data_IF_738305248195
#
_entry.id   IF_738305248195
#
_cell.length_a   1.000
_cell.length_b   1.000
_cell.length_c   1.000
_cell.angle_alpha   90.00
_cell.angle_beta   90.00
_cell.angle_gamma   90.00
#
_symmetry.space_group_name_H-M   'P 1'
#
loop_
_entity.id
_entity.type
_entity.pdbx_description
1 polymer ?
#
# COMPACT_ATOMS: atom_id res chain seq x y z
N UNK A 1 0.26 -13.21 6.57
CA UNK A 1 -0.07 -12.02 6.05
C UNK A 1 1.36 -11.94 4.51
N UNK A 2 0.95 -11.89 3.56
CA UNK A 2 1.67 -12.13 2.44
C UNK A 2 1.63 -10.56 1.77
N UNK A 3 3.33 -10.54 1.11
CA UNK A 3 3.42 -9.44 0.06
C UNK A 3 2.17 -8.66 -0.89
N UNK A 4 2.00 -8.12 -0.86
CA UNK A 4 0.68 -7.20 -1.73
C UNK A 4 -0.76 -7.53 -1.07
N UNK A 5 -1.01 -8.01 -0.33
CA UNK A 5 -2.10 -8.12 0.40
C UNK A 5 -2.23 -6.86 0.80
N UNK A 6 -3.65 -6.22 0.99
CA UNK A 6 -4.37 -4.90 1.18
C UNK A 6 -5.10 -5.63 2.16
N UNK A 7 -4.66 -4.21 3.18
CA UNK A 7 -5.73 -4.43 4.48
C UNK A 7 -6.15 -2.90 5.03
N UNK A 8 -7.54 -3.49 5.52
CA UNK A 8 -8.17 -1.84 5.98
C UNK A 8 -7.65 -1.51 6.96
N UNK A 9 -7.14 0.27 6.88
CA UNK A 9 -6.56 1.01 7.58
C UNK A 9 -6.54 1.17 8.97
N UNK A 10 -5.80 0.75 9.95
CA UNK A 10 -6.71 0.14 11.28
C UNK A 10 -6.94 1.29 12.23
N UNK A 11 -6.37 2.54 11.71
CA UNK A 11 -6.74 4.10 12.03
C UNK A 11 -8.32 4.58 11.85
N UNK A 12 -9.46 4.25 12.38
CA UNK A 12 -10.57 4.47 12.14
C UNK A 12 -10.84 5.68 11.60
N UNK A 13 -10.14 6.68 11.76
CA UNK A 13 -10.15 7.94 12.01
C UNK A 13 -9.70 8.62 10.68
N UNK A 14 -8.63 7.84 10.10
CA UNK A 14 -8.03 8.27 8.69
C UNK A 14 -8.41 7.41 7.50
N UNK A 15 -9.54 6.74 7.68
CA UNK A 15 -10.14 5.85 6.75
C UNK A 15 -10.73 6.35 5.70
N UNK A 16 -10.89 7.83 5.97
CA UNK A 16 -11.88 8.67 4.87
C UNK A 16 -10.91 9.06 3.65
N UNK A 17 -9.50 9.35 4.17
CA UNK A 17 -8.96 9.56 2.93
C UNK A 17 -8.11 8.92 2.38
N UNK A 18 -7.43 7.51 3.66
CA UNK A 18 -6.70 7.06 3.69
C UNK A 18 -7.18 5.54 4.02
N UNK A 19 -8.07 4.53 3.28
CA UNK A 19 -9.57 3.68 3.37
C UNK A 19 -8.18 2.34 3.83
N UNK A 20 -7.12 2.36 2.74
CA UNK A 20 -6.34 0.97 3.04
C UNK A 20 -4.64 0.79 3.03
N UNK A 21 -3.81 0.21 3.64
CA UNK A 21 -2.80 -0.51 3.17
C UNK A 21 -2.31 -1.72 2.62
N UNK A 22 -1.24 -0.83 1.74
CA UNK A 22 -1.00 -2.49 1.36
C UNK A 22 0.51 -3.22 1.58
N UNK A 23 0.73 -4.01 1.73
CA UNK A 23 2.06 -4.73 2.35
C UNK A 23 2.65 -4.86 1.18
N UNK A 24 4.05 -4.36 1.12
CA UNK A 24 5.11 -4.76 0.26
C UNK A 24 6.79 -4.97 0.64
N UNK A 25 6.46 -5.74 1.88
CA UNK A 25 7.75 -6.41 2.95
C UNK A 25 8.00 -7.44 1.86
N UNK A 26 8.71 -7.93 1.44
CA UNK A 26 9.63 -8.96 0.91
C UNK A 26 9.10 -10.48 2.11
N UNK A 27 8.35 -11.63 1.80
CA UNK A 27 7.98 -12.58 2.28
C UNK A 27 8.92 -13.24 2.93
N UNK A 28 9.95 -13.08 2.62
CA UNK A 28 11.33 -13.68 2.98
C UNK A 28 11.84 -12.88 5.16
N UNK A 29 10.78 -11.71 4.59
CA UNK A 29 11.59 -11.28 5.60
C UNK A 29 10.46 -10.97 6.85
N UNK A 30 10.07 -12.19 7.58
CA UNK A 30 8.60 -12.40 8.05
C UNK A 30 8.78 -12.81 9.71
N UNK A 31 10.27 -13.07 9.98
CA UNK A 31 10.16 -13.03 11.14
C UNK A 31 10.29 -11.46 12.43
N UNK A 32 9.67 -10.64 11.83
CA UNK A 32 10.45 -9.12 12.34
C UNK A 32 8.72 -9.10 12.68
N UNK A 33 8.11 -8.62 13.94
CA UNK A 33 6.71 -8.01 14.34
C UNK A 33 6.48 -6.76 14.13
N UNK A 34 6.98 -6.21 12.64
CA UNK A 34 6.48 -5.03 11.96
C UNK A 34 6.36 -5.65 10.21
N UNK A 35 5.42 -5.17 9.76
CA UNK A 35 5.53 -5.43 7.94
C UNK A 35 5.49 -3.56 7.68
N UNK A 36 6.35 -3.70 6.29
CA UNK A 36 6.42 -2.38 5.71
C UNK A 36 5.05 -2.43 4.74
N UNK A 37 4.33 -1.03 4.73
CA UNK A 37 3.15 -0.89 4.24
C UNK A 37 3.38 0.63 3.44
N UNK A 38 3.02 0.59 2.56
CA UNK A 38 2.36 1.65 1.93
C UNK A 38 0.57 2.34 2.12
N UNK A 39 0.50 3.62 2.03
CA UNK A 39 -0.91 3.92 2.25
C UNK A 39 -1.62 3.90 0.49
N UNK A 40 -2.62 3.29 0.70
CA UNK A 40 -3.79 3.46 0.12
C UNK A 40 -4.76 4.38 -0.10
N UNK A 41 -4.55 5.58 -0.73
CA UNK A 41 -5.25 7.24 -0.28
C UNK A 41 -6.67 6.81 -1.68
N UNK A 42 -7.32 7.43 -1.12
CA UNK A 42 -8.98 7.71 -1.98
C UNK A 42 -8.06 8.84 -3.04
N UNK A 43 -8.93 8.63 -4.54
CA UNK A 43 -8.03 9.49 -5.52
C UNK A 43 -8.84 11.04 -5.22
N UNK A 44 -9.24 10.75 -4.51
CA UNK A 44 -10.48 11.88 -4.60
C UNK A 44 -9.77 12.88 -3.46
N UNK A 45 -8.81 12.51 -2.97
CA UNK A 45 -7.92 13.22 -1.80
C UNK A 45 -6.63 13.06 -1.77
N UNK A 46 -6.10 13.16 -2.84
CA UNK A 46 -4.57 12.65 -3.11
C UNK A 46 -3.90 13.89 -3.96
N UNK A 47 -4.57 14.70 -4.52
CA UNK A 47 -4.15 15.85 -5.31
C UNK A 47 -3.42 15.46 -6.91
N UNK A 48 -2.05 16.30 -7.61
CA UNK A 48 -1.62 15.53 -8.32
C UNK A 48 -0.82 14.50 -8.33
N UNK A 49 -0.15 13.34 -8.97
CA UNK A 49 0.24 12.37 -9.09
C UNK A 49 1.25 12.60 -9.66
N UNK A 50 2.24 11.82 -9.65
CA UNK A 50 3.60 11.45 -10.15
C UNK A 50 3.29 10.10 -10.75
N UNK A 51 3.36 9.98 -12.05
CA UNK A 51 2.91 8.93 -13.17
C UNK A 51 3.47 7.61 -12.67
N UNK A 52 5.09 7.37 -11.94
CA UNK A 52 5.08 6.33 -12.18
C UNK A 52 5.16 5.69 -11.01
N UNK A 53 5.37 6.67 -9.81
CA UNK A 53 5.50 6.72 -8.79
C UNK A 53 4.18 6.54 -8.04
N UNK A 54 2.94 7.02 -8.35
CA UNK A 54 1.22 6.70 -7.91
C UNK A 54 1.01 6.37 -8.48
N UNK A 55 0.74 4.80 -8.74
CA UNK A 55 -0.38 4.12 -9.52
C UNK A 55 -1.45 4.18 -8.84
N UNK A 56 -2.50 4.20 -9.62
CA UNK A 56 -4.11 3.99 -9.34
C UNK A 56 -4.18 2.40 -9.35
N UNK A 57 -5.42 2.46 -8.01
CA UNK A 57 -5.69 0.70 -8.13
C UNK A 57 -7.62 0.76 -7.59
N UNK A 58 -7.84 0.12 -8.30
CA UNK A 58 -9.28 -0.33 -7.71
C UNK A 58 -9.95 -1.13 -6.78
N UNK A 59 -9.97 -0.78 -5.68
CA UNK A 59 -10.53 -1.88 -4.32
C UNK A 59 -11.85 -1.63 -4.04
N UNK A 60 -12.47 -3.08 -4.71
CA UNK A 60 -13.99 -2.84 -4.21
C UNK A 60 -15.01 -1.69 -5.42
N UNK A 61 -15.60 -0.66 -4.49
CA UNK A 61 -15.74 0.53 -4.99
C UNK A 61 -14.99 1.67 -5.38
N UNK A 62 -13.90 1.95 -5.00
CA UNK A 62 -13.03 2.65 -4.05
C UNK A 62 -11.41 3.02 -5.11
N UNK A 63 -11.36 4.15 -6.15
CA UNK A 63 -10.34 4.23 -6.50
C UNK A 63 -9.47 4.94 -5.54
N UNK A 64 -7.95 3.89 -5.70
CA UNK A 64 -6.85 4.47 -4.51
C UNK A 64 -5.69 4.60 -5.11
N UNK A 65 -4.76 5.78 -4.80
CA UNK A 65 -3.62 6.13 -5.04
C UNK A 65 -2.65 5.47 -4.38
N UNK A 66 -0.92 4.52 -4.87
CA UNK A 66 -0.30 4.10 -4.06
C UNK A 66 -0.05 5.29 -3.84
N UNK A 67 0.45 6.09 -2.13
CA UNK A 67 1.05 6.87 -1.73
C UNK A 67 2.88 6.43 -1.25
N UNK A 68 3.49 6.43 -2.45
CA UNK A 68 4.76 5.41 -2.47
C UNK A 68 5.48 6.17 -1.23
N UNK A 69 5.82 7.44 -1.21
CA UNK A 69 6.76 8.12 -0.12
C UNK A 69 6.36 7.93 0.89
N UNK A 70 4.73 7.97 1.43
CA UNK A 70 4.30 7.50 2.87
C UNK A 70 4.71 6.29 3.26
N UNK A 71 5.53 5.28 2.39
CA UNK A 71 5.30 4.01 3.51
C UNK A 71 6.30 4.17 4.75
N UNK A 72 5.88 3.11 5.67
CA UNK A 72 6.23 3.19 6.99
C UNK A 72 5.99 1.81 7.58
N UNK A 73 6.44 1.06 8.66
CA UNK A 73 6.38 -0.22 9.32
C UNK A 73 4.94 0.44 10.57
N UNK A 74 4.51 -0.97 10.26
CA UNK A 74 3.43 -1.24 11.33
C UNK A 74 3.10 -2.40 12.07
N UNK A 75 3.10 -2.44 13.33
CA UNK A 75 2.70 -3.14 13.51
C UNK A 75 1.98 -4.73 13.08
N UNK A 76 2.47 -5.96 13.12
CA UNK A 76 1.60 -6.96 12.79
C UNK A 76 0.14 -7.07 13.35
N UNK A 77 0.12 -6.55 14.16
CA UNK A 77 -1.16 -6.69 15.33
C UNK A 77 -2.19 -5.75 15.11
N UNK A 78 -1.44 -4.73 14.15
CA UNK A 78 -2.63 -3.91 13.35
C UNK A 78 -3.14 -4.20 12.23
N UNK A 79 -2.73 -5.15 11.23
CA UNK A 79 -3.29 -5.71 10.28
C UNK A 79 -3.72 -6.95 10.42
N UNK A 80 -5.38 -6.42 10.89
CA UNK A 80 -6.21 -7.81 10.90
C UNK A 80 -7.09 -8.11 9.92
N UNK A 81 -7.76 -7.13 9.00
CA UNK A 81 -8.02 -7.63 7.59
C UNK A 81 -7.58 -7.28 6.62
N UNK A 82 -7.77 -8.36 5.63
CA UNK A 82 -7.29 -8.36 4.25
C UNK A 82 -8.53 -8.33 3.81
N UNK A 83 -8.51 -7.41 2.44
CA UNK A 83 -9.40 -7.28 1.82
C UNK A 83 -9.47 -7.35 0.17
N UNK A 84 -7.95 -7.71 -0.02
CA UNK A 84 -7.85 -7.78 -1.58
C UNK A 84 -6.49 -8.17 -1.51
N UNK A 85 -5.61 -8.58 -2.33
CA UNK A 85 -4.24 -8.79 -2.80
C UNK A 85 -4.00 -8.42 -4.02
N UNK A 86 -3.24 -7.17 -4.58
CA UNK A 86 -2.30 -7.12 -5.72
C UNK A 86 -1.98 -7.86 -6.53
N UNK A 87 -1.06 -9.05 -6.47
CA UNK A 87 -0.39 -9.84 -6.79
C UNK A 87 -0.40 -9.72 -8.00
N UNK A 88 -1.64 -9.85 -8.85
CA UNK A 88 -1.35 -9.83 -10.03
C UNK A 88 -1.32 -8.53 -10.92
N UNK A 89 -0.86 -6.96 -9.91
CA UNK A 89 -0.66 -5.84 -10.42
C UNK A 89 1.01 -5.80 -9.83
N UNK A 90 1.40 -6.44 -9.58
CA UNK A 90 2.66 -6.55 -8.99
C UNK A 90 3.46 -5.66 -9.84
N UNK A 91 3.78 -6.10 -11.06
CA UNK A 91 4.65 -5.23 -11.65
C UNK A 91 4.87 -3.47 -11.77
N UNK A 92 3.67 -3.09 -11.70
CA UNK A 92 3.28 -1.66 -11.39
C UNK A 92 3.80 -1.10 -9.75
N UNK A 93 3.29 -1.96 -8.90
CA UNK A 93 3.83 -1.76 -7.22
C UNK A 93 5.79 -1.53 -7.56
N UNK A 94 6.24 -2.61 -8.03
CA UNK A 94 7.56 -2.43 -8.45
C UNK A 94 7.99 -1.36 -9.12
N UNK A 95 7.89 -1.51 -9.88
CA UNK A 95 7.83 0.35 -10.47
C UNK A 95 7.87 1.30 -9.88
N UNK A 96 7.15 1.55 -9.03
CA UNK A 96 6.63 2.53 -8.12
C UNK A 96 7.64 2.60 -7.30
N UNK A 97 7.66 2.04 -6.25
CA UNK A 97 8.94 1.19 -5.56
C UNK A 97 10.33 1.65 -6.15
N UNK A 98 10.59 1.10 -7.45
CA UNK A 98 12.03 1.66 -8.35
C UNK A 98 12.26 2.78 -8.62
N UNK A 99 10.93 3.63 -8.57
CA UNK A 99 11.30 5.13 -9.08
C UNK A 99 11.48 5.91 -7.67
N UNK A 100 10.85 5.23 -6.35
CA UNK A 100 10.91 6.18 -5.17
C UNK A 100 12.85 5.76 -5.07
N UNK A 101 13.12 4.74 -4.89
CA UNK A 101 14.39 4.30 -4.51
C UNK A 101 15.67 4.51 -5.56
N UNK A 102 15.10 4.88 -6.66
CA UNK A 102 16.40 5.03 -7.86
C UNK A 102 17.33 4.13 -8.24
N UNK A 103 16.23 2.29 -8.20
CA UNK A 103 16.64 1.41 -9.05
C UNK A 103 16.28 1.18 -10.34
N UNK A 104 17.57 0.97 -10.94
CA UNK A 104 17.80 1.11 -12.50
C UNK A 104 18.36 0.24 -12.91
#
# INVERSE_FOLDING_TARGET
>A
MARFDVYANPEAAERKHTPYLLDVQNDYVNALPTRIVVPLRRESAFGPRARNLNPVFIIGADNVVLDTAAMGAVPLAALRKTVANLRETRAVIQEALDTLFGAD
#
